data_IF_286461676236
#
_entry.id   IF_286461676236
#
_cell.length_a   1.000
_cell.length_b   1.000
_cell.length_c   1.000
_cell.angle_alpha   90.00
_cell.angle_beta   90.00
_cell.angle_gamma   90.00
#
_symmetry.space_group_name_H-M   'P 1'
#
loop_
_entity.id
_entity.type
_entity.pdbx_description
1 polymer ?
#
# COMPACT_ATOMS: atom_id res chain seq x y z
N UNK A 1 24.89 -20.06 -13.60
CA UNK A 1 24.22 -20.69 -12.01
C UNK A 1 23.07 -19.72 -12.25
N UNK A 2 21.64 -20.82 -12.23
CA UNK A 2 20.70 -20.38 -12.35
C UNK A 2 19.85 -20.76 -11.04
N UNK A 3 20.19 -19.37 -10.16
CA UNK A 3 19.17 -19.16 -9.02
C UNK A 3 18.16 -19.81 -9.37
N UNK A 4 17.56 -20.83 -9.13
CA UNK A 4 16.36 -21.14 -8.79
C UNK A 4 15.55 -19.79 -7.99
N UNK A 5 14.48 -18.72 -8.29
CA UNK A 5 13.64 -18.34 -7.29
C UNK A 5 12.64 -19.06 -6.98
N UNK A 6 13.04 -18.74 -5.58
CA UNK A 6 11.79 -19.83 -4.99
C UNK A 6 10.41 -19.85 -5.59
N UNK A 7 9.36 -20.66 -5.17
CA UNK A 7 7.76 -20.47 -5.22
C UNK A 7 7.44 -18.81 -4.96
N UNK A 8 6.07 -18.16 -5.42
CA UNK A 8 5.81 -17.31 -4.65
C UNK A 8 5.36 -17.22 -3.52
N UNK A 9 5.04 -18.57 -2.77
CA UNK A 9 4.37 -18.76 -1.57
C UNK A 9 6.03 -18.70 -0.49
N UNK A 10 7.14 -19.44 -0.93
CA UNK A 10 8.46 -19.22 -0.36
C UNK A 10 8.84 -17.64 -0.27
N UNK A 11 8.66 -16.94 -1.19
CA UNK A 11 9.14 -15.47 -1.08
C UNK A 11 8.50 -14.65 -0.17
N UNK A 12 6.90 -14.89 0.11
CA UNK A 12 6.14 -14.21 1.13
C UNK A 12 6.02 -14.96 2.04
N UNK A 13 6.48 -16.25 2.57
CA UNK A 13 6.93 -16.76 3.65
C UNK A 13 7.74 -16.18 4.31
N UNK A 14 9.29 -15.93 3.21
CA UNK A 14 10.65 -15.71 3.97
C UNK A 14 10.05 -13.63 4.11
N UNK A 15 9.29 -13.30 3.38
CA UNK A 15 9.15 -12.24 3.80
C UNK A 15 8.32 -11.80 4.99
N UNK A 16 7.14 -13.37 5.31
CA UNK A 16 6.60 -12.89 6.44
C UNK A 16 7.55 -12.92 7.76
N UNK A 17 8.77 -13.85 7.45
CA UNK A 17 9.25 -14.05 8.47
C UNK A 17 10.77 -13.51 8.98
N UNK A 18 10.82 -12.75 8.19
CA UNK A 18 12.15 -12.13 8.01
C UNK A 18 12.04 -11.13 9.30
N UNK A 19 12.81 -11.04 10.20
CA UNK A 19 13.09 -10.36 11.48
C UNK A 19 12.86 -8.74 11.33
N UNK A 20 12.01 -7.92 11.71
CA UNK A 20 12.53 -6.62 11.76
C UNK A 20 12.52 -5.81 12.68
N UNK A 21 13.25 -4.51 12.78
CA UNK A 21 13.81 -3.76 13.84
C UNK A 21 12.82 -2.92 14.01
N UNK A 22 13.46 -1.71 15.02
CA UNK A 22 11.80 -0.69 15.38
C UNK A 22 11.87 -0.06 14.14
N UNK A 23 12.99 1.00 13.71
CA UNK A 23 12.14 1.55 12.61
C UNK A 23 12.53 0.84 11.06
N UNK A 24 12.50 -0.62 11.22
CA UNK A 24 12.63 -1.14 9.81
C UNK A 24 10.90 -1.45 9.47
N UNK A 25 10.96 -1.22 7.88
CA UNK A 25 9.83 -1.83 6.94
C UNK A 25 10.02 -2.65 6.18
N UNK A 26 8.89 -3.32 6.16
CA UNK A 26 9.46 -4.26 4.74
C UNK A 26 8.26 -4.67 4.16
N UNK A 27 8.00 -4.30 2.94
CA UNK A 27 7.23 -4.25 1.96
C UNK A 27 7.15 -5.48 0.63
N UNK A 28 5.93 -6.08 0.48
CA UNK A 28 5.84 -7.24 -1.03
C UNK A 28 5.30 -6.18 -1.69
N UNK A 29 5.41 -6.20 -2.85
CA UNK A 29 4.43 -5.50 -3.63
C UNK A 29 3.74 -6.59 -4.61
N UNK A 30 2.57 -6.63 -4.23
CA UNK A 30 1.78 -8.08 -5.29
C UNK A 30 1.42 -7.52 -6.85
N UNK A 31 1.90 -6.47 -6.99
CA UNK A 31 1.15 -5.58 -8.11
C UNK A 31 0.65 -4.74 -8.47
N UNK A 32 -0.24 -3.93 -9.74
CA UNK A 32 -1.16 -3.04 -9.65
C UNK A 32 -0.70 -1.60 -8.69
N UNK A 33 -1.65 -1.61 -7.84
CA UNK A 33 -0.95 -0.91 -6.14
C UNK A 33 -1.47 -1.70 -5.48
N UNK A 34 -1.07 -3.29 -4.92
CA UNK A 34 -0.92 -4.22 -4.42
C UNK A 34 -0.10 -4.41 -3.69
N UNK A 35 0.00 -4.15 -1.88
CA UNK A 35 1.08 -4.09 -1.11
C UNK A 35 0.65 -5.16 0.01
N UNK A 36 1.63 -5.89 0.52
CA UNK A 36 2.05 -6.61 2.10
C UNK A 36 2.95 -5.64 2.69
N UNK A 37 2.86 -4.75 3.68
CA UNK A 37 3.47 -3.50 4.82
C UNK A 37 3.36 -4.38 6.14
N UNK A 38 4.78 -4.44 6.43
CA UNK A 38 5.42 -5.20 7.80
C UNK A 38 6.23 -3.95 8.46
N UNK A 39 5.79 -3.75 9.39
CA UNK A 39 6.67 -3.27 10.91
C UNK A 39 7.01 -4.05 11.74
N UNK A 40 7.44 -3.80 12.93
CA UNK A 40 7.65 -4.79 14.25
C UNK A 40 7.14 -5.43 14.67
N UNK A 41 5.58 -4.98 14.49
CA UNK A 41 4.45 -5.44 15.62
C UNK A 41 3.45 -5.96 14.48
N UNK A 42 3.28 -4.88 13.29
CA UNK A 42 1.98 -4.63 12.50
C UNK A 42 2.21 -5.23 10.93
N UNK A 43 0.99 -6.02 10.48
CA UNK A 43 0.97 -6.37 9.18
C UNK A 43 -0.58 -5.44 8.58
N UNK A 44 -0.55 -4.57 7.65
CA UNK A 44 -1.18 -4.33 6.52
C UNK A 44 -1.19 -4.73 5.16
N UNK A 45 -2.16 -5.18 4.53
CA UNK A 45 -2.55 -5.19 3.10
C UNK A 45 -3.13 -4.07 2.41
N UNK A 46 -3.37 -3.73 1.41
CA UNK A 46 -3.40 -2.54 0.73
C UNK A 46 -3.75 -3.29 -0.35
N UNK A 47 -5.07 -3.18 -0.97
CA UNK A 47 -5.47 -3.32 -2.03
C UNK A 47 -4.95 -4.93 -2.76
N UNK A 48 -5.00 -5.72 -1.74
CA UNK A 48 -4.43 -7.39 -2.65
C UNK A 48 -5.58 -8.15 -3.40
N UNK A 49 -6.64 -7.58 -3.63
CA UNK A 49 -7.51 -8.16 -5.00
C UNK A 49 -7.12 -9.55 -5.20
N UNK A 50 -7.52 -9.58 -6.29
CA UNK A 50 -7.62 -11.63 -6.05
C UNK A 50 -5.89 -12.10 -6.38
N UNK A 51 -5.01 -10.97 -6.10
CA UNK A 51 -3.54 -11.48 -6.58
C UNK A 51 -2.81 -12.68 -5.19
N UNK A 52 -3.63 -13.04 -4.40
CA UNK A 52 -3.29 -14.12 -2.73
C UNK A 52 -4.03 -15.13 -3.43
N UNK A 53 -3.71 -16.24 -3.67
CA UNK A 53 -3.80 -17.67 -3.64
C UNK A 53 -4.22 -18.38 -2.15
N UNK A 54 -4.88 -19.49 -2.25
CA UNK A 54 -5.01 -19.72 -0.49
C UNK A 54 -3.58 -20.58 0.00
N UNK A 55 -2.27 -20.87 -0.41
CA UNK A 55 -1.57 -21.50 0.11
C UNK A 55 -0.48 -20.24 0.21
N UNK A 56 -0.89 -18.77 -0.70
CA UNK A 56 0.01 -17.86 0.19
C UNK A 56 -0.23 -16.92 1.18
N UNK A 57 -1.84 -16.81 1.14
CA UNK A 57 -2.65 -16.71 2.43
C UNK A 57 -2.23 -17.42 3.31
N UNK A 58 -2.01 -19.00 3.34
CA UNK A 58 -1.29 -19.38 4.65
C UNK A 58 -0.35 -19.22 5.34
N UNK A 59 1.05 -18.13 4.09
CA UNK A 59 1.86 -17.58 4.79
C UNK A 59 1.73 -16.23 5.35
N UNK A 60 0.57 -15.49 5.39
CA UNK A 60 0.16 -14.24 6.10
C UNK A 60 -0.20 -14.78 7.09
N UNK A 61 0.65 -15.28 8.48
CA UNK A 61 -0.12 -15.60 10.04
C UNK A 61 -0.60 -14.72 10.46
N UNK A 62 -0.78 -13.30 10.13
CA UNK A 62 -1.31 -12.60 10.98
C UNK A 62 -1.00 -11.28 10.11
N UNK A 63 -2.76 -10.52 9.85
CA UNK A 63 -2.82 -9.35 9.41
C UNK A 63 -3.98 -8.50 10.10
N UNK A 64 -3.07 -7.32 10.50
CA UNK A 64 -4.05 -5.94 11.01
C UNK A 64 -5.25 -5.53 10.45
N UNK A 65 -4.93 -5.10 9.64
CA UNK A 65 -5.70 -4.41 8.98
C UNK A 65 -5.71 -4.85 7.25
N UNK A 66 -7.01 -4.39 6.25
CA UNK A 66 -6.76 -4.68 5.78
C UNK A 66 -7.42 -3.43 4.43
N UNK A 67 -6.88 -2.56 3.77
CA UNK A 67 -7.25 -1.43 3.37
C UNK A 67 -7.83 -1.32 1.67
N UNK A 68 -8.66 -1.02 1.24
CA UNK A 68 -9.17 -0.36 0.15
C UNK A 68 -9.42 0.71 -0.23
N UNK A 69 -8.26 0.92 -1.93
CA UNK A 69 -8.86 2.48 -2.59
C UNK A 69 -10.25 2.13 -3.14
N UNK A 70 -9.96 1.27 -3.59
CA UNK A 70 -11.87 1.96 -4.79
C UNK A 70 -12.03 0.09 -5.32
N UNK A 71 -13.24 0.14 -5.96
CA UNK A 71 -13.69 -0.89 -5.98
C UNK A 71 -13.39 -1.31 -7.57
N UNK A 72 -12.33 -1.15 -8.19
CA UNK A 72 -11.99 -2.01 -9.39
C UNK A 72 -11.34 -3.54 -9.06
N UNK A 73 -11.65 -4.34 -10.25
CA UNK A 73 -11.10 -5.57 -9.92
C UNK A 73 -9.76 -5.79 -9.86
N UNK A 74 -9.08 -4.98 -10.06
CA UNK A 74 -7.29 -5.63 -9.65
C UNK A 74 -7.20 -4.88 -8.71
N UNK A 75 -7.83 -3.87 -7.59
CA UNK A 75 -7.88 -3.46 -6.11
C UNK A 75 -8.79 -4.01 -5.38
N UNK A 76 -10.12 -4.83 -5.55
CA UNK A 76 -10.77 -5.71 -5.09
C UNK A 76 -11.26 -6.71 -5.41
N UNK A 77 -11.41 -7.76 -4.33
CA UNK A 77 -12.25 -8.82 -4.78
C UNK A 77 -13.12 -9.37 -3.72
N UNK A 78 -14.35 -9.42 -3.24
CA UNK A 78 -15.52 -9.53 -2.20
C UNK A 78 -14.95 -11.12 -1.96
N UNK A 79 -14.92 -12.30 -2.25
CA UNK A 79 -14.45 -13.24 -2.46
C UNK A 79 -12.74 -13.44 -1.59
N UNK A 80 -12.37 -13.13 -2.18
CA UNK A 80 -10.98 -13.18 -1.35
C UNK A 80 -10.48 -12.19 -0.31
N UNK A 81 -11.16 -11.68 -0.09
CA UNK A 81 -11.85 -10.31 0.91
C UNK A 81 -11.87 -11.31 2.20
N UNK A 82 -13.41 -11.77 1.73
CA UNK A 82 -13.48 -13.12 2.79
C UNK A 82 -12.51 -13.86 3.32
N UNK A 83 -11.71 -14.32 2.37
CA UNK A 83 -10.91 -15.35 2.67
C UNK A 83 -9.78 -15.36 3.42
N UNK A 84 -9.11 -13.46 3.33
CA UNK A 84 -8.64 -13.29 4.15
C UNK A 84 -8.41 -12.84 5.44
N UNK A 85 -10.00 -11.93 5.41
CA UNK A 85 -10.83 -12.13 7.04
C UNK A 85 -10.97 -13.22 7.84
N UNK A 86 -11.54 -14.22 6.99
CA UNK A 86 -11.19 -15.41 8.09
C UNK A 86 -9.94 -16.07 8.33
N UNK A 87 -8.99 -15.94 7.28
CA UNK A 87 -7.69 -16.47 8.01
C UNK A 87 -6.89 -15.61 9.00
N UNK A 88 -7.18 -14.26 9.21
CA UNK A 88 -6.40 -13.26 9.46
C UNK A 88 -6.88 -12.59 10.75
N UNK A 89 -8.31 -12.58 10.91
CA UNK A 89 -9.34 -11.89 11.61
C UNK A 89 -9.12 -10.42 11.26
N UNK A 90 -8.45 -10.15 10.36
CA UNK A 90 -8.13 -8.42 10.02
C UNK A 90 -9.35 -7.47 10.21
N UNK A 91 -9.70 -5.90 10.42
CA UNK A 91 -10.30 -5.31 10.52
C UNK A 91 -9.80 -4.70 8.46
N UNK A 92 -11.39 -3.73 8.26
CA UNK A 92 -11.29 -3.62 7.30
C UNK A 92 -11.57 -2.24 7.20
N UNK A 93 -10.78 -1.71 6.41
CA UNK A 93 -10.60 0.00 5.61
C UNK A 93 -11.05 0.32 4.81
N UNK A 94 -12.57 0.60 4.13
CA UNK A 94 -12.43 0.73 2.80
C UNK A 94 -13.25 1.96 2.22
N UNK A 95 -13.17 2.04 0.57
CA UNK A 95 -13.84 3.23 0.30
C UNK A 95 -15.47 2.52 0.06
N UNK A 96 -16.18 3.56 0.22
CA UNK A 96 -17.33 3.56 0.69
C UNK A 96 -18.51 2.30 -0.35
N UNK A 97 -17.98 2.23 -1.74
CA UNK A 97 -18.95 1.44 -2.78
C UNK A 97 -18.03 -0.40 -2.54
N UNK A 98 -16.75 -0.34 -1.73
CA UNK A 98 -15.72 -1.40 -1.04
C UNK A 98 -16.77 -1.59 -0.06
N UNK A 99 -17.34 -0.70 0.74
CA UNK A 99 -17.60 -1.33 2.29
C UNK A 99 -18.96 -1.76 1.70
N UNK A 100 -19.86 -1.00 0.62
CA UNK A 100 -21.09 -1.48 0.65
C UNK A 100 -21.54 -3.30 -0.29
N UNK A 101 -20.37 -3.58 -0.78
CA UNK A 101 -20.14 -4.61 -1.11
C UNK A 101 -19.74 -6.22 -0.25
N UNK A 102 -18.67 -5.36 0.90
CA UNK A 102 -18.66 -6.40 1.49
C UNK A 102 -19.58 -6.28 2.61
N UNK A 103 -20.71 -5.76 2.91
CA UNK A 103 -21.99 -5.31 4.02
C UNK A 103 -22.94 -7.17 4.05
N UNK A 104 -22.63 -7.39 5.46
CA UNK A 104 -23.16 -8.57 5.01
C UNK A 104 -22.02 -9.82 4.93
N UNK A 105 -21.11 -9.89 4.43
CA UNK A 105 -19.95 -10.90 3.88
C UNK A 105 -18.73 -11.06 4.84
N UNK A 106 -18.95 -9.81 5.53
CA UNK A 106 -17.95 -9.94 6.75
C UNK A 106 -18.07 -9.32 7.88
N UNK A 107 -17.94 -9.71 8.79
CA UNK A 107 -18.41 -9.38 10.04
C UNK A 107 -18.91 -7.76 10.54
N UNK A 108 -19.49 -6.88 10.89
CA UNK A 108 -20.03 -5.81 10.89
C UNK A 108 -18.95 -5.00 11.56
N UNK A 109 -18.74 -5.50 12.74
CA UNK A 109 -17.79 -4.78 13.34
C UNK A 109 -16.09 -4.69 13.09
N UNK A 110 -15.86 -5.53 12.04
CA UNK A 110 -15.17 -5.45 11.43
C UNK A 110 -14.29 -4.70 9.84
N UNK A 111 -15.78 -4.12 9.89
CA UNK A 111 -16.14 -3.14 8.44
C UNK A 111 -16.00 -1.84 8.57
N UNK A 112 -15.08 -1.09 8.25
CA UNK A 112 -14.98 0.72 8.58
C UNK A 112 -15.71 1.24 6.85
N UNK A 113 -16.42 1.87 6.44
CA UNK A 113 -16.37 2.94 5.83
C UNK A 113 -15.61 3.77 5.61
N UNK A 114 -14.70 4.13 5.01
CA UNK A 114 -13.53 5.38 5.20
C UNK A 114 -14.16 6.50 4.96
N UNK A 115 -14.16 7.81 5.30
CA UNK A 115 -14.65 9.32 5.07
C UNK A 115 -13.45 9.88 5.12
N UNK A 116 -13.80 11.10 4.12
CA UNK A 116 -12.22 12.05 3.78
C UNK A 116 -12.22 12.53 5.09
N UNK A 117 -10.87 12.56 5.45
CA UNK A 117 -10.07 13.38 6.04
C UNK A 117 -10.29 12.87 7.90
N UNK A 118 -10.91 11.66 7.84
CA UNK A 118 -11.43 11.38 9.28
C UNK A 118 -10.22 10.00 8.98
N UNK A 119 -9.67 9.90 10.66
CA UNK A 119 -8.48 9.07 10.94
C UNK A 119 -8.97 7.72 12.01
N UNK A 120 -8.65 6.56 11.79
CA UNK A 120 -9.32 5.41 12.69
C UNK A 120 -8.19 4.56 13.53
N UNK A 121 -8.45 4.50 14.38
CA UNK A 121 -7.13 3.67 15.27
C UNK A 121 -8.10 1.96 15.50
N UNK A 122 -7.16 1.65 15.01
CA UNK A 122 -7.81 0.13 14.83
C UNK A 122 -6.12 -0.99 14.59
N UNK A 123 -6.50 -2.31 15.91
CA UNK A 123 -5.55 -2.76 16.42
C UNK A 123 -3.96 -2.31 16.27
N UNK A 124 -4.04 -1.00 16.77
CA UNK A 124 -2.46 -0.55 16.82
C UNK A 124 -1.90 0.59 15.96
N UNK A 125 -2.63 0.32 15.18
CA UNK A 125 -2.35 1.45 13.40
C UNK A 125 -3.55 2.59 13.70
N UNK A 126 -2.76 3.26 13.09
CA UNK A 126 -3.57 4.81 12.78
C UNK A 126 -3.74 4.91 11.13
N UNK A 127 -5.15 5.11 10.98
CA UNK A 127 -4.98 5.14 9.16
C UNK A 127 -5.82 6.41 9.11
N UNK A 128 -5.51 7.74 7.92
CA UNK A 128 -6.04 8.47 7.97
C UNK A 128 -6.63 8.32 6.42
N UNK A 129 -7.84 8.66 5.88
CA UNK A 129 -8.65 8.17 4.71
C UNK A 129 -8.79 10.08 3.80
N UNK A 130 -8.31 9.77 2.88
CA UNK A 130 -7.95 11.27 2.19
C UNK A 130 -8.72 11.05 0.78
N UNK A 131 -9.83 12.11 0.09
CA UNK A 131 -10.24 11.93 -1.03
C UNK A 131 -9.49 11.61 -2.15
N UNK A 132 -9.13 11.31 -3.09
CA UNK A 132 -8.89 11.28 -4.06
C UNK A 132 -9.57 11.41 -5.40
N UNK A 133 -8.55 11.46 -6.76
CA UNK A 133 -9.01 12.24 -8.07
C UNK A 133 -9.13 10.61 -8.71
N UNK A 134 -10.23 10.04 -9.21
CA UNK A 134 -10.30 8.79 -9.90
C UNK A 134 -11.11 8.74 -11.07
N UNK A 135 -11.41 7.98 -11.52
CA UNK A 135 -12.72 7.49 -12.75
C UNK A 135 -13.85 6.72 -11.86
N UNK A 136 -13.92 7.49 -10.47
CA UNK A 136 -14.76 7.13 -9.21
C UNK A 136 -14.70 7.12 -8.08
N UNK A 137 -15.02 7.04 -7.02
CA UNK A 137 -14.76 7.46 -5.73
C UNK A 137 -13.40 6.75 -5.24
N UNK A 138 -12.44 7.33 -4.41
CA UNK A 138 -10.97 6.63 -4.18
C UNK A 138 -10.82 7.27 -2.90
N UNK A 139 -10.35 6.51 -2.39
CA UNK A 139 -9.57 6.84 -1.12
C UNK A 139 -8.04 6.84 -1.02
N UNK A 140 -7.46 7.52 -0.46
CA UNK A 140 -5.89 7.14 -0.54
C UNK A 140 -5.82 7.15 1.18
N UNK A 141 -4.57 6.79 1.52
CA UNK A 141 -4.10 6.74 3.53
C UNK A 141 -3.36 6.71 3.60
N UNK A 142 -3.02 7.32 4.55
CA UNK A 142 -1.80 8.03 5.32
C UNK A 142 -1.88 6.57 6.51
N UNK A 143 -0.85 5.64 6.97
CA UNK A 143 -0.53 5.00 8.18
C UNK A 143 0.23 5.52 8.61
N UNK A 144 -0.33 5.14 10.08
CA UNK A 144 1.27 5.43 11.39
C UNK A 144 0.92 3.85 12.01
N UNK A 145 2.01 3.09 11.80
CA UNK A 145 2.14 2.33 12.46
C UNK A 145 4.01 1.66 13.38
N UNK A 146 3.64 1.55 14.41
CA UNK A 146 5.40 1.22 15.16
C UNK A 146 5.88 2.57 14.96
N UNK A 147 5.97 3.78 14.81
CA UNK A 147 6.40 5.31 14.69
C UNK A 147 7.09 5.38 12.98
N UNK A 148 6.54 4.61 12.12
CA UNK A 148 6.80 4.82 11.22
C UNK A 148 5.20 5.30 9.80
N UNK A 149 5.37 6.52 9.53
CA UNK A 149 4.49 7.24 8.76
C UNK A 149 4.72 6.48 6.82
N UNK A 150 3.39 6.09 6.46
CA UNK A 150 3.48 5.92 4.86
C UNK A 150 2.14 6.56 4.29
N UNK A 151 2.77 7.20 3.19
CA UNK A 151 1.23 7.45 2.31
C UNK A 151 1.40 6.23 1.24
N UNK A 152 0.29 6.26 0.85
CA UNK A 152 -0.49 5.26 -0.15
C UNK A 152 -1.43 5.37 -1.25
N UNK A 153 -0.97 6.18 -2.03
CA UNK A 153 -1.94 7.23 -3.45
C UNK A 153 -3.02 6.32 -3.94
N UNK A 154 -2.90 4.62 -4.26
CA UNK A 154 -3.84 4.21 -5.06
C UNK A 154 -3.93 4.33 -6.65
N UNK A 155 -4.92 5.04 -7.30
CA UNK A 155 -4.30 5.14 -8.00
C UNK A 155 -5.18 6.24 -8.50
N UNK A 156 -4.91 7.35 -7.90
CA UNK A 156 -5.40 8.59 -7.74
C UNK A 156 -4.58 9.80 -8.33
N UNK A 157 -4.95 10.84 -9.17
CA UNK A 157 -4.34 11.91 -9.64
C UNK A 157 -3.31 12.44 -8.14
N UNK A 158 -2.88 13.85 -8.96
CA UNK A 158 -2.80 14.64 -8.00
C UNK A 158 -3.72 15.21 -6.64
N UNK A 159 -3.79 15.10 -5.72
CA UNK A 159 -4.31 16.23 -4.40
C UNK A 159 -3.34 16.92 -3.66
N UNK A 160 -3.50 17.64 -3.20
CA UNK A 160 -3.12 18.53 -2.22
C UNK A 160 -2.84 17.62 -0.87
N UNK A 161 -1.64 17.30 -0.69
CA UNK A 161 -1.43 16.12 0.59
C UNK A 161 -0.41 17.43 1.55
N UNK A 162 0.20 18.50 1.17
CA UNK A 162 0.99 19.06 2.57
C UNK A 162 1.15 18.96 3.70
N UNK A 163 -0.63 18.37 4.06
CA UNK A 163 -1.45 18.10 5.91
C UNK A 163 -0.60 16.55 6.10
N UNK A 164 -0.76 15.45 4.99
CA UNK A 164 0.02 14.71 4.99
C UNK A 164 1.40 13.95 4.89
N UNK A 165 2.47 14.77 5.91
CA UNK A 165 3.76 14.64 5.40
C UNK A 165 4.06 13.08 6.13
N UNK A 166 5.25 12.15 5.53
CA UNK A 166 5.06 10.36 5.27
C UNK A 166 6.60 9.90 5.55
N UNK A 167 7.51 9.18 6.13
CA UNK A 167 8.68 8.96 6.13
C UNK A 167 8.37 8.29 4.30
N UNK A 168 7.56 7.25 4.18
CA UNK A 168 7.46 6.52 2.90
C UNK A 168 6.10 6.72 1.91
N UNK A 169 6.73 7.18 0.62
CA UNK A 169 5.10 7.64 -0.42
C UNK A 169 5.68 6.62 -1.31
N UNK A 170 4.30 5.92 -1.71
CA UNK A 170 4.12 4.25 -2.53
C UNK A 170 3.11 5.34 -3.58
N UNK A 171 3.50 5.70 -4.84
CA UNK A 171 2.82 6.86 -5.62
C UNK A 171 2.49 6.09 -6.89
N UNK A 172 1.45 6.46 -7.47
CA UNK A 172 0.87 5.80 -8.59
C UNK A 172 1.77 6.49 -9.66
N UNK A 173 2.56 6.03 -10.82
CA UNK A 173 3.22 6.73 -11.86
C UNK A 173 2.65 6.98 -13.30
N UNK A 174 2.03 6.11 -13.44
CA UNK A 174 1.10 6.33 -14.85
C UNK A 174 -0.20 5.34 -15.13
N UNK A 175 0.37 4.99 -16.90
CA UNK A 175 -0.40 3.28 -17.12
C UNK A 175 -1.09 2.53 -16.16
N UNK A 176 -1.71 2.29 -16.19
CA UNK A 176 -2.96 1.43 -16.21
C UNK A 176 -3.91 1.92 -14.91
N UNK A 177 -3.17 3.33 -14.30
CA UNK A 177 -4.48 4.44 -13.96
C UNK A 177 -4.21 5.73 -14.70
N UNK A 178 -5.78 5.99 -15.39
CA UNK A 178 -6.38 6.92 -15.92
C UNK A 178 -6.33 7.96 -15.46
N UNK A 179 -5.61 8.54 -14.27
CA UNK A 179 -5.47 9.95 -13.76
C UNK A 179 -3.97 9.88 -13.12
N UNK A 180 -3.28 8.58 -12.85
CA UNK A 180 -1.91 8.94 -12.87
C UNK A 180 -0.65 9.38 -13.35
N UNK A 181 -0.19 9.66 -13.49
CA UNK A 181 1.46 10.22 -14.38
C UNK A 181 2.46 10.38 -13.44
N UNK A 182 4.00 10.69 -14.05
CA UNK A 182 5.42 10.79 -13.23
C UNK A 182 4.94 12.42 -12.38
N UNK A 183 3.88 13.15 -13.29
CA UNK A 183 4.45 14.56 -12.76
C UNK A 183 3.55 14.94 -11.77
N UNK A 184 1.81 13.75 -11.23
CA UNK A 184 0.88 14.17 -10.13
C UNK A 184 2.01 13.08 -9.52
N UNK A 185 2.80 11.88 -9.49
CA UNK A 185 3.37 11.44 -8.12
C UNK A 185 4.11 12.41 -7.90
N UNK A 186 5.36 12.73 -8.82
CA UNK A 186 6.07 13.75 -8.09
C UNK A 186 5.39 14.78 -7.49
N UNK A 187 4.36 15.71 -7.83
CA UNK A 187 3.44 16.74 -7.12
C UNK A 187 3.35 15.98 -5.59
N UNK A 188 2.81 14.60 -5.50
CA UNK A 188 3.04 14.00 -4.51
C UNK A 188 3.72 13.69 -3.63
N UNK A 189 4.83 13.63 -4.12
CA UNK A 189 6.11 13.51 -3.18
C UNK A 189 6.62 15.08 -2.76
N UNK A 190 6.40 15.94 -3.60
CA UNK A 190 6.63 17.37 -3.02
C UNK A 190 6.11 17.49 -1.34
N UNK A 191 4.84 17.23 -1.92
CA UNK A 191 3.68 17.77 -0.78
C UNK A 191 4.28 16.62 0.70
N UNK A 192 4.20 15.22 0.51
CA UNK A 192 4.57 14.30 1.65
C UNK A 192 5.46 14.12 1.85
N UNK A 193 6.87 14.91 1.07
CA UNK A 193 8.39 14.96 1.20
C UNK A 193 9.02 13.85 1.95
N UNK A 194 8.51 12.40 1.41
CA UNK A 194 9.29 11.58 1.93
C UNK A 194 10.65 10.58 2.04
N UNK A 195 11.23 10.19 2.48
CA UNK A 195 12.44 9.91 2.75
C UNK A 195 13.00 8.96 1.57
N UNK A 196 11.97 8.20 1.65
CA UNK A 196 11.96 7.36 0.50
C UNK A 196 10.43 7.16 -0.20
N UNK A 197 10.42 7.42 -1.52
CA UNK A 197 9.43 6.93 -2.20
C UNK A 197 9.42 5.55 -3.06
N UNK A 198 8.49 4.88 -3.33
CA UNK A 198 8.13 3.78 -4.02
C UNK A 198 7.26 3.81 -4.99
N UNK A 199 7.38 3.55 -6.09
CA UNK A 199 6.57 3.62 -7.52
C UNK A 199 5.79 2.66 -7.66
N UNK A 200 4.48 2.58 -8.00
CA UNK A 200 3.49 1.64 -8.41
C UNK A 200 2.51 2.06 -10.08
N UNK A 201 1.94 1.24 -10.37
CA UNK A 201 1.56 1.89 -11.34
C UNK A 201 2.61 2.21 -13.01
N UNK A 202 2.45 2.00 -13.81
CA UNK A 202 3.03 2.89 -14.83
C UNK A 202 4.11 1.80 -16.13
N UNK A 203 4.25 2.22 -16.78
CA UNK A 203 5.30 1.58 -17.58
C UNK A 203 6.70 2.00 -17.33
N UNK A 204 7.56 0.99 -17.29
CA UNK A 204 9.18 1.40 -17.13
C UNK A 204 9.66 2.74 -17.50
N UNK A 205 9.24 3.32 -18.99
CA UNK A 205 9.18 4.26 -19.10
C UNK A 205 8.69 5.56 -18.08
N UNK A 206 7.46 5.36 -17.97
CA UNK A 206 7.04 6.70 -16.82
C UNK A 206 7.87 6.18 -15.36
N UNK A 207 8.18 5.05 -14.81
CA UNK A 207 8.83 5.21 -13.46
C UNK A 207 10.12 5.51 -13.30
N UNK A 208 10.97 5.07 -14.69
CA UNK A 208 11.95 6.47 -14.87
C UNK A 208 12.40 7.79 -14.94
N UNK A 209 11.26 8.30 -15.52
CA UNK A 209 10.91 9.32 -15.67
C UNK A 209 10.94 10.10 -13.98
N UNK A 210 10.04 9.68 -13.27
CA UNK A 210 9.77 9.87 -11.83
C UNK A 210 10.93 9.81 -11.70
N UNK A 211 11.85 9.08 -11.14
CA UNK A 211 12.46 8.64 -10.14
C UNK A 211 13.91 9.44 -11.07
N UNK A 212 14.06 9.48 -12.50
CA UNK A 212 14.94 10.96 -12.60
C UNK A 212 14.59 12.54 -12.39
N UNK A 213 13.50 12.87 -12.51
CA UNK A 213 12.86 13.97 -11.41
C UNK A 213 13.58 14.14 -10.13
N UNK A 214 12.58 13.58 -9.83
CA UNK A 214 12.67 13.47 -7.52
C UNK A 214 14.28 13.35 -8.11
N UNK A 215 15.14 12.66 -8.54
CA UNK A 215 16.51 12.68 -8.07
C UNK A 215 17.48 13.64 -8.29
N UNK A 216 16.81 14.62 -9.71
CA UNK A 216 17.34 16.13 -9.93
C UNK A 216 17.06 16.89 -8.92
N UNK A 217 15.87 17.01 -8.28
CA UNK A 217 14.64 18.28 -7.39
C UNK A 217 14.92 17.72 -6.00
N UNK A 218 15.38 16.48 -5.38
CA UNK A 218 15.20 16.06 -4.33
C UNK A 218 15.75 14.66 -4.25
N UNK A 219 17.46 14.94 -4.27
CA UNK A 219 18.32 14.19 -4.22
C UNK A 219 18.59 13.23 -3.20
N UNK A 220 18.18 13.61 -1.83
CA UNK A 220 17.93 13.09 -0.60
C UNK A 220 16.74 12.20 -0.30
N UNK A 221 15.93 12.35 -1.11
CA UNK A 221 14.88 10.98 -1.32
C UNK A 221 15.38 9.49 -2.41
N UNK A 222 14.90 8.71 -1.65
CA UNK A 222 15.32 7.49 -2.34
C UNK A 222 14.40 6.80 -3.28
N UNK A 223 14.30 6.83 -4.71
CA UNK A 223 13.26 5.97 -5.03
C UNK A 223 13.53 4.31 -5.50
N UNK A 224 12.60 3.64 -5.53
CA UNK A 224 12.83 2.72 -5.38
C UNK A 224 11.62 1.83 -6.57
N UNK A 225 12.31 1.17 -7.83
CA UNK A 225 11.34 0.68 -8.86
C UNK A 225 11.25 -0.91 -8.19
N UNK A 226 10.21 -1.25 -8.01
CA UNK A 226 9.98 -2.94 -7.26
C UNK A 226 8.91 -3.08 -8.61
N UNK A 227 9.54 -4.45 -8.58
CA UNK A 227 8.57 -5.96 -9.73
C UNK A 227 8.01 -6.18 -9.20
N UNK A 228 7.22 -6.35 -9.57
CA UNK A 228 5.60 -7.39 -9.03
C UNK A 228 5.99 -8.71 -7.94
N UNK A 229 5.39 -9.35 -7.25
CA UNK A 229 5.97 -10.38 -6.79
C UNK A 229 7.26 -9.98 -6.14
N UNK A 230 7.62 -9.21 -5.75
CA UNK A 230 9.44 -8.75 -5.07
C UNK A 230 9.23 -8.09 -3.51
N UNK A 231 10.12 -8.87 -2.64
CA UNK A 231 9.76 -7.82 -1.46
C UNK A 231 11.03 -6.70 -1.92
N UNK A 232 11.11 -5.91 -0.66
CA UNK A 232 12.08 -4.76 -0.04
C UNK A 232 11.60 -4.38 1.32
N UNK A 233 12.99 -4.49 1.91
CA UNK A 233 13.27 -4.35 3.22
C UNK A 233 13.91 -2.45 3.71
N UNK A 234 13.09 -2.00 4.25
CA UNK A 234 13.95 -0.58 4.52
C UNK A 234 14.46 -0.44 6.33
N UNK A 235 15.69 0.28 6.18
CA UNK A 235 16.07 0.68 7.35
C UNK A 235 15.67 2.39 7.83
N UNK A 236 14.52 2.50 8.00
CA UNK A 236 13.83 4.04 7.81
C UNK A 236 15.34 4.83 9.49
N UNK A 237 15.93 5.88 8.88
CA UNK A 237 16.69 7.08 10.13
C UNK A 237 15.33 7.38 10.59
N UNK A 238 15.24 7.67 12.03
CA UNK A 238 14.65 8.60 13.03
C UNK A 238 15.42 9.69 12.28
N UNK A 239 14.62 10.74 11.43
CA UNK A 239 14.86 12.05 11.45
C UNK A 239 13.55 12.55 12.10
N UNK A 240 13.84 13.16 13.85
CA UNK A 240 13.48 14.06 14.70
C UNK A 240 13.03 14.99 14.17
#
# INVERSE_FOLDING_TARGET
MILFRGSKADEIKEFAETPLQRNGLALYYLGVSGFIIRSVDHTVLIDPAGMLKGNELDMIKAANLVLFTHDHLDHFSSGKTQDICKKTASHIIAEAKVAMKLNGKVPAEKLVSAENGKSYILSGVTVTAIQGIHRGPIMLYQLKMDGITIFHGGDSGYVNLKDYPSQVAIVPVGRMSPTASPENAYKMVVDVKPVVAITMHGSNKQKRQFEEKVKKTYPQVTVHIMAPFTAKTLSLSQKL
#
